data_IF_714896293450
#
_entry.id   IF_714896293450
#
_cell.length_a   1.000
_cell.length_b   1.000
_cell.length_c   1.000
_cell.angle_alpha   90.00
_cell.angle_beta   90.00
_cell.angle_gamma   90.00
#
_symmetry.space_group_name_H-M   'P 1'
#
loop_
_entity.id
_entity.type
_entity.pdbx_description
1 polymer ?
#
# COMPACT_ATOMS: atom_id res chain seq x y z
N UNK A 1 21.14 -12.90 -20.07
CA UNK A 1 20.39 -13.95 -18.79
C UNK A 1 19.03 -13.68 -18.98
N UNK A 2 17.97 -15.00 -18.57
CA UNK A 2 16.82 -14.93 -18.52
C UNK A 2 16.21 -14.37 -16.92
N UNK A 3 17.33 -14.69 -16.18
CA UNK A 3 17.43 -13.83 -14.70
C UNK A 3 17.67 -12.37 -14.68
N UNK A 4 18.28 -11.98 -15.10
CA UNK A 4 18.41 -10.09 -15.11
C UNK A 4 17.50 -9.41 -16.21
N UNK A 5 16.68 -10.16 -17.48
CA UNK A 5 15.38 -9.54 -17.90
C UNK A 5 14.16 -9.79 -16.91
N UNK A 6 14.34 -10.27 -15.91
CA UNK A 6 13.04 -10.50 -15.06
C UNK A 6 13.46 -9.50 -13.78
N UNK A 7 14.44 -9.57 -13.52
CA UNK A 7 14.76 -8.15 -12.42
C UNK A 7 14.75 -6.95 -13.27
N UNK A 8 14.81 -6.63 -14.06
CA UNK A 8 14.74 -5.09 -14.68
C UNK A 8 13.33 -4.69 -14.96
N UNK A 9 12.79 -6.21 -15.71
CA UNK A 9 11.63 -5.83 -16.17
C UNK A 9 10.36 -5.76 -14.57
N UNK A 10 10.44 -6.30 -13.99
CA UNK A 10 9.40 -6.27 -12.34
C UNK A 10 10.22 -4.96 -12.03
N UNK A 11 11.39 -4.22 -11.53
CA UNK A 11 11.73 -3.48 -11.25
C UNK A 11 11.02 -1.70 -11.74
N UNK A 12 10.90 -2.09 -13.15
CA UNK A 12 10.90 -1.12 -14.08
C UNK A 12 9.05 -0.75 -14.27
N UNK A 13 8.19 -1.75 -13.76
CA UNK A 13 6.82 -1.77 -14.27
C UNK A 13 5.97 -2.16 -13.50
N UNK A 14 6.50 -3.14 -11.82
CA UNK A 14 5.95 -3.60 -11.33
C UNK A 14 6.15 -2.95 -9.96
N UNK A 15 6.13 -1.87 -9.21
CA UNK A 15 6.66 -1.54 -7.94
C UNK A 15 5.88 -2.28 -6.91
N UNK A 16 6.08 -3.70 -7.00
CA UNK A 16 5.04 -4.09 -5.59
C UNK A 16 5.77 -4.39 -4.48
N UNK A 17 7.21 -3.72 -4.64
CA UNK A 17 8.18 -3.55 -3.35
C UNK A 17 7.43 -1.87 -2.46
N UNK A 18 7.06 -0.80 -3.72
CA UNK A 18 6.26 -0.05 -3.09
C UNK A 18 4.63 -0.37 -1.84
N UNK A 19 4.00 -1.39 -3.15
CA UNK A 19 3.12 -1.75 -2.12
C UNK A 19 2.97 -2.04 -1.10
N UNK A 20 4.32 -3.38 -0.60
CA UNK A 20 4.71 -3.69 0.44
C UNK A 20 5.15 -2.46 1.13
N UNK A 21 5.94 -1.81 1.02
CA UNK A 21 6.42 -0.77 1.76
C UNK A 21 5.90 0.17 2.69
N UNK A 22 4.20 0.41 1.43
CA UNK A 22 2.93 1.24 2.64
C UNK A 22 2.23 0.37 3.05
N UNK A 23 2.53 -1.12 3.34
CA UNK A 23 1.94 -2.14 4.28
C UNK A 23 2.92 -1.83 5.47
N UNK A 24 3.91 -2.00 5.15
CA UNK A 24 4.77 -2.36 6.50
C UNK A 24 4.96 -0.86 6.91
N UNK A 25 4.83 0.85 6.27
CA UNK A 25 4.49 1.70 6.74
C UNK A 25 2.82 1.84 7.10
N UNK A 26 2.24 1.31 6.99
CA UNK A 26 1.04 1.42 7.55
C UNK A 26 0.72 0.97 8.78
N UNK A 27 1.70 -0.24 8.88
CA UNK A 27 1.76 -1.61 10.08
C UNK A 27 2.18 -0.79 11.40
N UNK A 28 3.36 -0.03 10.81
CA UNK A 28 4.31 0.55 12.09
C UNK A 28 3.92 2.26 11.99
N UNK A 29 2.49 2.80 11.44
CA UNK A 29 1.91 4.09 11.85
C UNK A 29 2.01 4.38 13.46
N UNK A 30 2.60 4.86 14.25
CA UNK A 30 1.89 4.96 15.76
C UNK A 30 1.84 6.50 15.58
N UNK A 31 0.92 7.34 16.08
CA UNK A 31 1.16 8.44 16.83
C UNK A 31 2.14 9.15 17.17
N UNK A 32 2.99 8.48 17.74
CA UNK A 32 3.86 9.75 18.60
C UNK A 32 3.85 10.66 18.66
N UNK A 33 4.38 11.75 18.25
CA UNK A 33 4.37 13.13 18.68
C UNK A 33 3.30 13.74 17.84
N UNK A 34 2.72 13.12 16.19
CA UNK A 34 2.02 13.74 15.59
C UNK A 34 0.71 13.95 16.17
N UNK A 35 -0.05 15.64 15.90
CA UNK A 35 -1.38 15.41 16.34
C UNK A 35 -2.17 14.81 15.50
N UNK A 36 -3.79 14.34 16.36
CA UNK A 36 -4.51 13.61 16.15
C UNK A 36 -5.25 13.69 14.59
N UNK A 37 -5.44 14.99 14.35
CA UNK A 37 -5.77 15.26 12.98
C UNK A 37 -4.42 15.15 11.92
N UNK A 38 -3.25 14.72 12.25
CA UNK A 38 -2.13 14.37 10.94
C UNK A 38 -2.12 13.25 11.27
N UNK A 39 -2.36 12.41 11.92
CA UNK A 39 -2.36 10.98 12.23
C UNK A 39 -3.55 10.44 11.30
N UNK A 40 -5.21 11.15 11.75
CA UNK A 40 -5.97 10.17 10.90
C UNK A 40 -5.90 10.76 9.41
N UNK A 41 -5.23 11.93 8.55
CA UNK A 41 -5.30 12.07 7.07
C UNK A 41 -4.25 11.05 7.33
N UNK A 42 -2.75 11.05 7.21
CA UNK A 42 -2.08 9.73 6.74
C UNK A 42 -2.74 8.42 6.86
N UNK A 43 -3.30 8.16 7.88
CA UNK A 43 -4.20 7.12 7.89
C UNK A 43 -5.24 6.82 6.99
N UNK A 44 -5.66 7.69 6.50
CA UNK A 44 -6.73 7.50 5.55
C UNK A 44 -6.18 7.76 3.50
N UNK A 45 -5.31 8.70 3.56
CA UNK A 45 -4.38 8.17 2.30
C UNK A 45 -3.76 6.62 2.29
N UNK A 46 -3.02 6.24 3.32
CA UNK A 46 -2.82 4.62 3.34
C UNK A 46 -4.23 4.07 3.29
N UNK A 47 -4.79 4.05 3.28
CA UNK A 47 -6.42 3.04 3.41
C UNK A 47 -6.57 3.26 2.21
N UNK A 48 -6.90 4.38 1.57
CA UNK A 48 -7.22 4.87 0.21
C UNK A 48 -6.14 3.91 -0.83
N UNK A 49 -5.13 3.91 -0.55
CA UNK A 49 -3.93 3.28 -1.26
C UNK A 49 -4.31 1.86 -1.05
N UNK A 50 -4.51 1.01 -0.51
CA UNK A 50 -4.61 -0.20 0.11
C UNK A 50 -5.87 -0.53 -0.54
N UNK A 51 -6.93 0.05 -0.26
CA UNK A 51 -8.66 -0.68 -1.08
C UNK A 51 -8.38 0.40 -2.28
N UNK A 52 -8.03 0.73 -2.96
CA UNK A 52 -8.03 1.18 -4.31
C UNK A 52 -7.05 -0.18 -5.27
N UNK A 53 -6.18 -0.92 -4.35
CA UNK A 53 -5.18 -1.92 -5.24
C UNK A 53 -5.46 -2.83 -4.95
N UNK A 54 -6.48 -3.67 -3.93
CA UNK A 54 -6.97 -4.74 -3.89
C UNK A 54 -7.86 -5.22 -4.18
N UNK A 55 -8.10 -5.97 -5.23
CA UNK A 55 -9.61 -6.53 -5.86
C UNK A 55 -10.68 -6.71 -4.92
N UNK A 56 -10.32 -7.20 -3.72
CA UNK A 56 -11.51 -8.25 -2.36
C UNK A 56 -12.28 -7.13 -1.78
N UNK A 57 -12.43 -6.32 -2.09
CA UNK A 57 -13.86 -5.39 -1.52
C UNK A 57 -14.60 -5.14 -2.76
N UNK A 58 -15.04 -5.98 -4.08
CA UNK A 58 -15.79 -5.80 -4.80
C UNK A 58 -17.10 -7.05 -5.22
N UNK A 59 -17.17 -7.86 -3.45
CA UNK A 59 -18.08 -8.73 -3.56
C UNK A 59 -18.19 -9.12 -1.82
N UNK A 60 -19.17 -8.35 -1.28
CA UNK A 60 -20.06 -8.55 -0.43
C UNK A 60 -20.94 -7.16 0.51
N UNK A 61 -21.36 -6.83 -0.28
CA UNK A 61 -23.09 -6.21 0.09
C UNK A 61 -23.98 -6.85 -0.84
N UNK A 62 -24.54 -8.68 -0.99
CA UNK A 62 -25.62 -8.78 -1.05
C UNK A 62 -26.27 -8.49 -0.06
N UNK A 63 -27.09 -7.35 0.35
CA UNK A 63 -29.03 -6.88 1.43
C UNK A 63 -29.82 -8.58 0.87
#
# INVERSE_FOLDING_TARGET
TWARFKREFLTKYFPTDERNHKVIEFMELKQGSMYVSEYAAKFEELCRLLLTTTPWRRKRISV
#
